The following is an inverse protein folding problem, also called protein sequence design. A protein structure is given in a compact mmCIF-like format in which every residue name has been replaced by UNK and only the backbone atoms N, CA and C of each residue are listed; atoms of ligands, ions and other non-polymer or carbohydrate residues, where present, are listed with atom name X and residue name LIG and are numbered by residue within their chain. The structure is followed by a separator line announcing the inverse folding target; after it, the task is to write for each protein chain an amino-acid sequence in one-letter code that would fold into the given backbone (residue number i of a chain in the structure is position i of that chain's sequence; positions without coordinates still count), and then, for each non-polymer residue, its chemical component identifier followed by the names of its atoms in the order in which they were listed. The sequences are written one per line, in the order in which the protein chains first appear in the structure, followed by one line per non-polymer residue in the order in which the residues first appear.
data_IF_448783378558
#
_entry.id   IF_448783378558
#
_cell.length_a   1.000
_cell.length_b   1.000
_cell.length_c   1.000
_cell.angle_alpha   90.00
_cell.angle_beta   90.00
_cell.angle_gamma   90.00
#
_symmetry.space_group_name_H-M   'P 1'
#
loop_
_entity.id
_entity.type
_entity.pdbx_description
1 polymer ?
#
# COMPACT_ATOMS: atom_id res chain seq x y z
N UNK A 1 23.57 3.80 -61.94
CA UNK A 1 23.77 3.01 -60.75
C UNK A 1 23.51 3.58 -59.38
N UNK A 2 21.91 3.76 -59.14
CA UNK A 2 21.86 4.06 -57.55
C UNK A 2 21.44 3.24 -56.81
N UNK A 3 22.02 3.48 -55.59
CA UNK A 3 21.94 2.54 -54.69
C UNK A 3 21.45 3.11 -53.60
N UNK A 4 19.83 2.40 -53.42
CA UNK A 4 19.05 3.06 -52.71
C UNK A 4 19.02 2.44 -51.17
N UNK A 5 20.05 3.38 -49.90
CA UNK A 5 20.32 2.63 -48.85
C UNK A 5 18.50 3.01 -48.35
N UNK A 6 17.93 1.24 -47.99
CA UNK A 6 17.18 1.62 -47.13
C UNK A 6 17.41 1.60 -45.76
N UNK A 7 17.20 2.60 -44.79
CA UNK A 7 17.11 2.45 -43.29
C UNK A 7 15.87 2.13 -42.89
N UNK A 8 16.61 1.03 -42.19
CA UNK A 8 15.55 0.16 -41.66
C UNK A 8 15.31 0.72 -40.15
N UNK A 9 14.23 1.76 -39.78
CA UNK A 9 13.98 2.28 -38.47
C UNK A 9 13.72 1.10 -37.53
N UNK A 10 14.20 0.26 -36.32
CA UNK A 10 13.35 -0.62 -35.70
C UNK A 10 13.11 0.59 -34.85
N UNK A 11 11.87 0.73 -34.59
CA UNK A 11 10.67 0.85 -34.09
C UNK A 11 11.06 -0.06 -32.30
N UNK A 12 11.64 0.55 -31.46
CA UNK A 12 11.83 0.18 -29.99
C UNK A 12 10.25 0.38 -29.30
N UNK A 13 9.96 -0.61 -29.31
CA UNK A 13 8.58 -0.64 -28.73
C UNK A 13 8.92 -0.74 -27.43
N UNK A 14 8.95 0.31 -26.34
CA UNK A 14 8.95 0.96 -25.32
C UNK A 14 7.73 -0.29 -24.25
N UNK A 15 8.20 -0.96 -23.90
CA UNK A 15 7.06 -1.97 -23.03
C UNK A 15 6.51 -1.07 -21.85
N UNK A 16 5.18 -0.21 -22.69
CA UNK A 16 4.39 0.82 -21.45
C UNK A 16 4.90 0.15 -20.01
N UNK A 17 5.04 0.27 -19.25
CA UNK A 17 5.11 -0.83 -18.01
C UNK A 17 3.79 0.40 -17.22
N UNK A 18 2.62 -1.16 -17.40
CA UNK A 18 1.35 -0.20 -16.95
C UNK A 18 1.35 0.01 -15.36
N UNK A 19 2.04 1.48 -15.02
CA UNK A 19 1.52 1.59 -13.44
C UNK A 19 0.35 1.12 -13.31
N UNK A 20 0.75 0.15 -12.67
CA UNK A 20 -1.06 -0.66 -11.72
C UNK A 20 -1.16 0.23 -10.63
N UNK A 21 -1.82 1.33 -11.16
CA UNK A 21 -2.65 2.50 -10.19
C UNK A 21 -3.61 1.26 -9.96
N UNK A 22 -3.64 0.90 -8.82
CA UNK A 22 -4.73 -0.14 -7.60
C UNK A 22 -5.82 1.06 -7.39
N UNK A 23 -6.87 0.64 -7.15
CA UNK A 23 -7.67 1.30 -5.92
C UNK A 23 -8.74 0.09 -5.11
N UNK A 24 -9.09 0.88 -3.74
CA UNK A 24 -9.93 0.29 -3.19
C UNK A 24 -11.24 1.14 -2.58
N UNK A 25 -12.49 0.64 -2.77
CA UNK A 25 -13.34 1.60 -1.94
C UNK A 25 -14.37 0.98 -1.65
N UNK A 26 -14.71 1.08 -0.04
CA UNK A 26 -15.94 0.48 0.40
C UNK A 26 -16.21 0.88 2.02
N UNK A 27 -17.50 1.28 1.54
CA UNK A 27 -18.12 1.92 2.69
C UNK A 27 -17.18 3.24 2.92
N UNK A 28 -16.37 3.44 4.76
CA UNK A 28 -15.59 4.46 5.32
C UNK A 28 -14.65 4.19 4.68
N UNK A 29 -13.76 2.99 3.95
CA UNK A 29 -12.49 3.32 3.12
C UNK A 29 -12.18 3.69 2.51
N UNK A 30 -11.47 4.46 2.03
CA UNK A 30 -10.54 4.29 0.52
C UNK A 30 -9.34 4.50 0.33
N UNK A 31 -8.56 3.47 -0.58
CA UNK A 31 -7.36 3.78 -1.19
C UNK A 31 -6.75 3.40 -1.80
N UNK A 32 -5.90 4.14 -2.30
CA UNK A 32 -5.37 4.08 -3.91
C UNK A 32 -3.34 3.63 -3.93
N UNK A 33 -3.13 3.07 -4.50
CA UNK A 33 -1.83 2.73 -4.68
C UNK A 33 -1.09 2.62 -5.84
N UNK A 34 0.41 2.65 -5.67
CA UNK A 34 0.96 2.60 -7.60
C UNK A 34 2.60 2.38 -6.62
N UNK A 35 3.38 2.01 -7.43
CA UNK A 35 4.62 1.44 -7.43
C UNK A 35 5.47 2.88 -8.16
N UNK A 36 6.23 3.79 -7.46
CA UNK A 36 7.14 5.05 -7.45
C UNK A 36 8.00 4.92 -6.78
N UNK A 37 8.75 5.10 -7.21
CA UNK A 37 10.52 5.57 -6.66
C UNK A 37 10.55 4.26 -5.67
N UNK A 38 10.70 2.91 -6.55
CA UNK A 38 11.20 1.65 -5.82
C UNK A 38 10.26 0.98 -4.66
N UNK A 39 8.94 1.37 -4.45
CA UNK A 39 8.37 1.76 -2.83
C UNK A 39 6.84 1.30 -3.36
N UNK A 40 6.29 0.98 -2.79
CA UNK A 40 4.76 0.68 -3.05
C UNK A 40 3.88 2.29 -1.82
N UNK A 41 3.41 3.60 -2.60
CA UNK A 41 3.04 4.44 -1.89
C UNK A 41 1.63 4.08 -2.03
N UNK A 42 0.74 4.29 -0.73
CA UNK A 42 -0.44 4.55 -0.29
C UNK A 42 -0.91 5.41 -0.18
N UNK A 43 -2.08 5.71 -0.43
CA UNK A 43 -2.74 6.63 -0.07
C UNK A 43 -4.06 6.15 0.14
N UNK A 44 -4.28 6.32 1.61
CA UNK A 44 -5.05 5.64 2.35
C UNK A 44 -6.14 6.69 3.39
N UNK A 45 -7.48 6.35 3.43
CA UNK A 45 -8.44 6.94 3.80
C UNK A 45 -9.55 6.52 4.78
N UNK A 46 -10.09 6.78 6.01
CA UNK A 46 -10.85 6.17 6.52
C UNK A 46 -11.70 7.30 7.13
N UNK A 47 -13.33 7.43 7.30
CA UNK A 47 -13.72 8.64 7.63
C UNK A 47 -14.84 7.72 8.59
N UNK A 48 -14.58 6.80 9.20
CA UNK A 48 -15.15 6.24 10.72
C UNK A 48 -13.94 6.00 11.83
N UNK A 49 -12.98 6.46 12.10
CA UNK A 49 -12.28 5.87 12.71
C UNK A 49 -12.14 7.32 13.90
N UNK A 50 -12.62 7.00 15.17
CA UNK A 50 -12.34 7.88 16.13
C UNK A 50 -11.46 7.89 17.15
N UNK A 51 -11.19 8.81 17.79
CA UNK A 51 -9.93 8.80 19.64
C UNK A 51 -10.44 7.27 19.69
N UNK A 52 -8.96 6.93 19.84
CA UNK A 52 -8.87 5.59 20.82
C UNK A 52 -9.67 4.06 19.95
N UNK A 53 -9.54 4.21 18.26
CA UNK A 53 -9.75 3.49 17.64
C UNK A 53 -8.13 3.00 16.53
N UNK A 54 -8.79 1.99 15.42
CA UNK A 54 -7.45 1.62 14.95
C UNK A 54 -8.33 1.17 13.59
N UNK A 55 -7.59 1.13 12.60
CA UNK A 55 -7.77 0.67 11.17
C UNK A 55 -6.55 0.19 10.61
N UNK A 56 -6.21 -1.03 9.53
CA UNK A 56 -5.45 -1.79 9.22
C UNK A 56 -5.33 -1.83 7.38
N UNK A 57 -4.30 -2.17 6.88
CA UNK A 57 -3.75 -2.47 5.58
C UNK A 57 -3.54 -3.82 5.86
N UNK A 58 -3.81 -5.10 5.42
CA UNK A 58 -3.19 -6.13 5.35
C UNK A 58 -2.63 -6.65 4.12
N UNK A 59 -1.85 -7.21 3.80
CA UNK A 59 -1.32 -8.17 2.83
C UNK A 59 -0.99 -9.65 2.59
N UNK A 60 -1.82 -10.38 2.02
CA UNK A 60 -1.76 -11.40 2.28
C UNK A 60 -3.18 -12.35 2.21
N UNK A 61 -3.14 -13.62 2.07
CA UNK A 61 -4.65 -14.80 1.59
C UNK A 61 -5.60 -14.69 3.01
N UNK A 62 -5.27 -14.36 3.74
CA UNK A 62 -5.99 -13.73 5.10
C UNK A 62 -6.05 -13.67 6.39
N UNK A 63 -6.44 -13.96 7.31
CA UNK A 63 -5.89 -13.48 8.78
C UNK A 63 -5.02 -14.10 9.13
N UNK A 64 -5.01 -15.85 9.06
CA UNK A 64 -3.86 -16.87 9.18
C UNK A 64 -2.68 -16.22 9.03
N UNK A 65 -2.62 -15.60 8.35
CA UNK A 65 -1.07 -14.85 7.59
C UNK A 65 -0.82 -13.85 6.71
N UNK A 66 -1.30 -12.81 7.06
CA UNK A 66 -1.24 -10.96 6.62
C UNK A 66 0.06 -10.70 7.56
N UNK A 67 1.09 -9.73 6.27
CA UNK A 67 1.72 -8.89 6.87
C UNK A 67 0.75 -7.38 7.03
N UNK A 68 0.95 -6.72 8.07
CA UNK A 68 -0.16 -5.84 8.16
C UNK A 68 0.43 -4.15 8.66
N UNK A 69 0.27 -3.45 8.19
CA UNK A 69 0.22 -1.97 8.60
C UNK A 69 -0.80 -1.62 9.31
N UNK A 70 -0.81 -1.03 10.31
CA UNK A 70 -1.95 -0.50 11.41
C UNK A 70 -1.77 0.94 11.91
N UNK A 71 -3.44 1.88 11.13
CA UNK A 71 -2.96 3.23 11.79
C UNK A 71 -3.57 3.22 13.30
N UNK A 72 -3.03 3.35 14.72
CA UNK A 72 -3.57 3.42 15.46
C UNK A 72 -4.28 5.00 15.92
N UNK A 73 -5.77 5.30 16.32
CA UNK A 73 -5.26 6.72 16.79
C UNK A 73 -5.33 6.77 18.42
N UNK A 74 -5.02 7.52 19.15
CA UNK A 74 -4.31 7.74 20.48
C UNK A 74 -4.55 9.49 20.80
N UNK A 75 -4.98 10.41 21.70
CA UNK A 75 -5.07 10.86 22.05
C UNK A 75 -5.11 12.07 21.17
N UNK A 76 -5.55 12.00 19.76
CA UNK A 76 -6.17 12.23 18.71
C UNK A 76 -4.59 12.85 17.66
N UNK A 77 -3.89 11.51 17.80
CA UNK A 77 -2.47 11.29 17.05
C UNK A 77 -2.65 10.10 16.63
N UNK A 78 -2.07 9.55 15.16
CA UNK A 78 -1.93 8.85 14.82
C UNK A 78 -0.66 8.30 15.16
N UNK A 79 -0.58 7.22 14.97
CA UNK A 79 0.52 5.97 14.98
C UNK A 79 0.33 4.91 14.56
N UNK A 80 1.67 4.44 13.48
CA UNK A 80 1.53 3.64 12.95
C UNK A 80 2.49 2.54 13.53
N UNK A 81 2.01 1.35 13.25
CA UNK A 81 3.12 0.02 13.52
C UNK A 81 2.83 -1.18 12.30
N UNK A 82 3.57 -1.90 12.00
CA UNK A 82 3.24 -2.76 10.76
C UNK A 82 4.01 -4.10 11.89
N UNK A 83 3.43 -5.41 11.31
CA UNK A 83 3.42 -6.53 11.86
C UNK A 83 2.79 -7.79 11.00
N UNK A 84 2.88 -8.68 11.76
CA UNK A 84 2.09 -9.80 11.37
C UNK A 84 0.68 -10.93 11.91
N UNK A 85 -0.43 -11.39 11.03
CA UNK A 85 -0.86 -11.85 12.05
C UNK A 85 -0.35 -13.59 11.85
N UNK A 86 -1.23 -14.49 12.49
CA UNK A 86 -0.64 -15.48 12.79
C UNK A 86 -2.25 -16.64 13.27
N UNK A 87 -3.27 -15.92 13.03
CA UNK A 87 -4.43 -16.22 13.15
C UNK A 87 -5.85 -15.50 13.40
N UNK A 88 -7.01 -15.69 14.28
CA UNK A 88 -7.18 -14.66 14.48
C UNK A 88 -7.39 -13.75 15.82
N UNK A 89 -6.56 -14.09 16.21
CA UNK A 89 -5.77 -12.94 17.53
C UNK A 89 -5.35 -11.90 16.79
N UNK A 90 -4.43 -11.10 17.89
CA UNK A 90 -4.06 -9.63 17.69
C UNK A 90 -2.83 -9.84 16.47
N UNK A 91 -2.40 -8.95 15.82
CA UNK A 91 -1.28 -9.18 15.08
C UNK A 91 0.56 -8.91 16.11
N UNK A 92 0.95 -9.58 15.91
CA UNK A 92 2.43 -9.71 16.04
C UNK A 92 3.36 -8.44 15.68
N UNK A 93 3.34 -7.25 16.41
CA UNK A 93 4.11 -5.93 15.81
C UNK A 93 5.53 -6.40 15.78
N UNK A 94 6.22 -5.96 14.66
CA UNK A 94 7.34 -5.29 14.48
C UNK A 94 8.09 -4.91 15.64
N UNK A 95 9.22 -4.76 15.71
CA UNK A 95 10.32 -4.28 16.61
C UNK A 95 10.55 -3.00 16.17
N UNK A 96 10.06 -2.41 14.74
CA UNK A 96 10.31 -0.86 14.29
C UNK A 96 9.56 -1.43 13.04
N UNK A 97 8.86 0.00 12.34
CA UNK A 97 7.82 0.48 11.91
C UNK A 97 8.56 0.16 10.02
N UNK A 98 8.47 -0.89 9.65
CA UNK A 98 8.87 -0.76 7.95
C UNK A 98 8.25 -0.40 6.98
N UNK A 99 7.73 0.88 7.12
CA UNK A 99 6.99 1.81 6.65
C UNK A 99 7.35 3.46 6.74
N UNK A 100 7.73 4.00 5.84
CA UNK A 100 7.53 5.32 6.05
C UNK A 100 6.62 6.23 5.75
N UNK A 101 5.98 7.60 6.57
CA UNK A 101 5.44 8.58 6.83
C UNK A 101 5.56 9.42 6.32
N UNK A 102 4.64 9.56 4.86
CA UNK A 102 4.56 11.41 4.06
C UNK A 102 3.67 12.13 4.89
N UNK A 103 2.32 11.35 5.25
CA UNK A 103 1.84 12.46 5.45
C UNK A 103 0.46 11.53 6.47
N UNK A 104 0.75 11.80 7.71
CA UNK A 104 -0.64 11.17 8.43
C UNK A 104 -1.37 12.14 9.45
N UNK A 105 -2.77 12.47 9.18
CA UNK A 105 -3.54 12.96 10.22
C UNK A 105 -4.86 12.33 10.42
N UNK A 106 -5.60 12.99 11.58
CA UNK A 106 -6.98 13.01 12.21
C UNK A 106 -7.50 14.17 12.53
N UNK A 107 -8.50 13.96 11.56
CA UNK A 107 -9.50 15.00 12.24
C UNK A 107 -11.28 14.87 11.98
N UNK A 108 -11.81 15.02 13.60
CA UNK A 108 -12.98 14.54 13.51
C UNK A 108 -13.34 12.98 13.85
N UNK A 109 -13.65 12.29 13.18
CA UNK A 109 -13.41 10.89 12.45
C UNK A 109 -12.84 10.42 11.39
N UNK A 110 -12.18 11.28 10.50
CA UNK A 110 -11.55 11.07 9.37
C UNK A 110 -9.92 10.70 9.69
N UNK A 111 -9.46 9.69 9.21
CA UNK A 111 -8.12 9.41 9.01
C UNK A 111 -7.61 9.70 7.74
N UNK A 112 -6.28 10.22 7.37
CA UNK A 112 -5.79 10.14 6.29
C UNK A 112 -4.74 10.29 6.60
N UNK A 113 -3.84 8.85 5.50
CA UNK A 113 -2.35 8.35 5.34
C UNK A 113 -1.91 8.25 4.13
N UNK A 114 -0.90 9.03 4.06
CA UNK A 114 0.22 8.73 2.95
C UNK A 114 1.54 8.14 3.18
N UNK A 115 1.65 6.96 2.77
CA UNK A 115 2.50 6.06 3.03
C UNK A 115 3.52 4.95 1.73
N UNK A 116 4.60 5.09 2.51
CA UNK A 116 5.45 4.17 1.76
C UNK A 116 5.88 2.84 2.16
N UNK A 117 5.84 2.06 1.20
CA UNK A 117 6.03 0.52 2.14
C UNK A 117 7.06 -0.02 0.91
N UNK A 118 8.23 -0.78 1.32
CA UNK A 118 9.30 -1.19 0.58
C UNK A 118 8.64 -2.32 -0.07
N UNK A 119 9.17 -2.59 -1.01
CA UNK A 119 8.66 -3.47 -2.36
C UNK A 119 8.77 -5.31 -1.61
N UNK A 120 9.59 -5.08 -1.00
CA UNK A 120 10.19 -6.44 0.08
C UNK A 120 9.26 -5.81 1.39
N UNK A 121 8.12 -6.23 1.67
CA UNK A 121 7.63 -6.12 3.57
C UNK A 121 7.05 -7.01 3.91
N UNK A 122 8.47 -7.52 5.01
CA UNK A 122 8.49 -8.39 6.06
C UNK A 122 8.57 -10.13 5.37
N UNK A 123 9.48 -9.88 4.15
CA UNK A 123 9.12 -10.97 3.31
C UNK A 123 8.27 -11.17 1.77
N UNK A 124 7.58 -10.77 2.11
CA UNK A 124 6.35 -10.61 0.84
C UNK A 124 6.44 -9.66 -0.24
N UNK A 125 6.51 -10.08 -1.35
CA UNK A 125 6.76 -9.11 -2.42
C UNK A 125 5.16 -8.31 -2.84
N UNK A 126 5.32 -6.95 -2.87
CA UNK A 126 3.90 -5.83 -2.75
C UNK A 126 3.73 -5.38 -3.74
N UNK A 127 4.51 -5.61 -5.52
CA UNK A 127 4.45 -4.75 -6.59
C UNK A 127 3.56 -4.85 -7.21
N UNK A 128 2.55 -5.75 -6.87
CA UNK A 128 1.44 -5.66 -7.96
C UNK A 128 -0.25 -5.47 -7.02
N UNK A 129 -1.03 -5.06 -7.96
CA UNK A 129 -2.53 -5.07 -7.18
C UNK A 129 -2.96 -6.25 -6.72
N UNK A 130 -2.24 -6.37 -5.75
CA UNK A 130 -2.71 -7.69 -4.44
C UNK A 130 -3.94 -7.67 -4.10
N UNK A 131 -4.48 -8.47 -4.43
CA UNK A 131 -6.34 -8.33 -4.05
C UNK A 131 -6.36 -8.29 -2.44
N UNK A 132 -6.81 -7.24 -2.36
CA UNK A 132 -7.17 -7.18 -0.55
C UNK A 132 -8.95 -8.22 -0.24
N UNK A 133 -8.19 -9.52 -0.10
CA UNK A 133 -9.13 -10.66 0.34
C UNK A 133 -10.31 -9.58 1.14
N UNK A 134 -11.47 -9.50 0.63
CA UNK A 134 -12.41 -9.61 2.01
C UNK A 134 -13.10 -10.64 1.41
N UNK A 135 -13.19 -11.83 2.41
CA UNK A 135 -14.58 -12.72 2.30
C UNK A 135 -15.80 -11.79 3.23
#
# INVERSE_FOLDING_TARGET
MFVQISILFLALIGAASSQNNCKFSKNAVKATWKIENGALQIVYSNNRINNNQWTAIGFGPGMSNMNVIVFMVQNNQVTIRTGRTSGYGPPQFDNQSNVMSQMVNHSGSTLNALVSVPLNFNGMNVQNCQTWNKK
#
